data_IF_142547451420
#
_entry.id   IF_142547451420
#
_cell.length_a   1.000
_cell.length_b   1.000
_cell.length_c   1.000
_cell.angle_alpha   90.00
_cell.angle_beta   90.00
_cell.angle_gamma   90.00
#
_symmetry.space_group_name_H-M   'P 1'
#
loop_
_entity.id
_entity.type
_entity.pdbx_description
1 polymer ?
#
# COMPACT_ATOMS: atom_id res chain seq x y z
N UNK A 1 7.75 22.02 22.29
CA UNK A 1 8.50 23.14 21.36
C UNK A 1 8.65 23.00 20.26
N UNK A 2 7.74 23.87 19.28
CA UNK A 2 7.19 24.22 18.03
C UNK A 2 8.50 24.21 17.02
N UNK A 3 8.72 22.95 15.78
CA UNK A 3 9.43 23.02 14.88
C UNK A 3 9.43 24.38 14.22
N UNK A 4 10.61 24.48 13.60
CA UNK A 4 10.90 26.06 13.18
C UNK A 4 9.88 26.08 11.91
N UNK A 5 9.07 27.32 11.22
CA UNK A 5 8.41 26.74 10.33
C UNK A 5 8.96 26.49 8.91
N UNK A 6 10.34 26.71 8.60
CA UNK A 6 10.84 25.68 7.33
C UNK A 6 10.81 24.38 7.53
N UNK A 7 11.40 24.25 8.96
CA UNK A 7 11.29 22.05 8.81
C UNK A 7 9.96 22.10 8.48
N UNK A 8 8.75 22.83 9.69
CA UNK A 8 7.43 22.07 9.45
C UNK A 8 6.88 22.24 8.12
N UNK A 9 7.64 23.37 6.41
CA UNK A 9 6.95 23.48 5.73
C UNK A 9 8.07 22.07 4.53
N UNK A 10 9.31 22.41 4.76
CA UNK A 10 9.84 21.15 4.04
C UNK A 10 9.21 19.59 4.34
N UNK A 11 8.66 19.14 5.69
CA UNK A 11 8.00 18.01 6.13
C UNK A 11 6.56 18.28 5.57
N UNK A 12 5.95 19.03 5.34
CA UNK A 12 4.97 18.72 4.33
C UNK A 12 4.94 18.73 3.05
N UNK A 13 5.92 19.63 2.68
CA UNK A 13 6.16 19.29 0.93
C UNK A 13 6.71 17.73 0.67
N UNK A 14 7.28 16.83 1.48
CA UNK A 14 7.64 15.94 1.51
C UNK A 14 6.38 14.94 1.34
N UNK A 15 5.83 14.74 3.04
CA UNK A 15 4.72 14.41 2.64
C UNK A 15 3.92 14.22 1.75
N UNK A 16 3.23 15.88 1.37
CA UNK A 16 2.69 15.71 0.36
C UNK A 16 2.62 14.97 -0.90
N UNK A 17 3.91 14.82 -1.50
CA UNK A 17 4.41 14.03 -2.81
C UNK A 17 4.41 12.73 -2.36
N UNK A 18 4.49 12.08 -1.29
CA UNK A 18 4.81 11.13 -0.85
C UNK A 18 2.80 10.59 -1.42
N UNK A 19 2.36 10.88 -0.41
CA UNK A 19 0.89 11.02 -0.06
C UNK A 19 0.07 11.30 -1.50
N UNK A 20 0.72 12.11 -2.42
CA UNK A 20 -0.02 11.97 -3.79
C UNK A 20 0.39 10.88 -4.76
N UNK A 21 1.32 10.14 -4.44
CA UNK A 21 2.16 9.53 -4.97
C UNK A 21 0.82 7.80 -4.46
N UNK A 22 0.53 7.91 -3.17
CA UNK A 22 0.18 6.59 -2.57
C UNK A 22 -1.34 7.36 -3.02
N UNK A 23 -1.82 8.20 -2.88
CA UNK A 23 -3.00 7.98 -3.81
C UNK A 23 -3.35 7.73 -4.85
N UNK A 24 -2.34 7.91 -5.79
CA UNK A 24 -2.29 7.43 -7.31
C UNK A 24 -2.29 5.88 -7.36
N UNK A 25 -1.59 5.58 -6.10
CA UNK A 25 -1.41 3.77 -5.87
C UNK A 25 -2.55 3.39 -5.61
N UNK A 26 -3.24 3.97 -4.71
CA UNK A 26 -4.27 3.25 -4.38
C UNK A 26 -5.79 3.68 -5.51
N UNK A 27 -5.61 4.75 -6.33
CA UNK A 27 -6.76 4.59 -6.97
C UNK A 27 -6.25 3.83 -8.46
N UNK A 28 -5.37 3.68 -8.73
CA UNK A 28 -5.02 2.55 -9.68
C UNK A 28 -5.55 1.28 -9.40
N UNK A 29 -5.17 0.55 -8.15
CA UNK A 29 -5.20 -0.45 -7.34
C UNK A 29 -7.23 -0.68 -6.99
N UNK A 30 -7.93 0.26 -6.55
CA UNK A 30 -9.00 0.47 -6.36
C UNK A 30 -10.05 -0.08 -8.06
N UNK A 31 -9.50 0.34 -9.08
CA UNK A 31 -10.01 0.71 -10.34
C UNK A 31 -10.40 -0.61 -11.16
N UNK A 32 -8.97 -1.64 -10.84
CA UNK A 32 -8.60 -2.98 -11.09
C UNK A 32 -9.69 -3.95 -9.92
N UNK A 33 -10.19 -3.29 -9.03
CA UNK A 33 -10.23 -4.63 -7.86
C UNK A 33 -11.66 -4.65 -8.16
N UNK A 34 -11.79 -6.01 -7.87
CA UNK A 34 -13.35 -6.69 -8.03
C UNK A 34 -13.93 -7.27 -7.25
N UNK A 35 -14.99 -7.79 -6.60
CA UNK A 35 -15.74 -7.81 -5.46
C UNK A 35 -15.35 -7.90 -4.35
N UNK A 36 -14.08 -8.94 -4.13
CA UNK A 36 -13.28 -9.04 -3.16
C UNK A 36 -12.35 -7.92 -2.46
N UNK A 37 -12.02 -6.82 -3.32
CA UNK A 37 -11.15 -5.75 -3.43
C UNK A 37 -9.77 -6.38 -2.76
N UNK A 38 -9.52 -7.51 -3.45
CA UNK A 38 -8.17 -7.82 -2.89
C UNK A 38 -6.96 -6.57 -2.96
N UNK A 39 -7.07 -5.96 -4.20
CA UNK A 39 -5.53 -5.17 -4.39
C UNK A 39 -5.68 -3.86 -3.13
N UNK A 40 -6.58 -3.36 -2.92
CA UNK A 40 -6.77 -2.31 -1.83
C UNK A 40 -6.43 -2.82 -0.80
N UNK A 41 -7.64 -4.17 -0.37
CA UNK A 41 -7.17 -4.79 0.93
C UNK A 41 -5.48 -5.32 1.25
N UNK A 42 -4.89 -5.39 0.18
CA UNK A 42 -3.36 -5.96 0.38
C UNK A 42 -2.37 -4.60 0.50
N UNK A 43 -2.93 -3.53 -0.26
CA UNK A 43 -2.21 -1.73 0.19
C UNK A 43 -2.06 -1.61 1.63
N UNK A 44 -3.72 -1.97 1.92
CA UNK A 44 -3.93 -1.75 3.67
C UNK A 44 -3.35 -2.41 4.08
N UNK A 45 -3.10 -3.54 4.50
CA UNK A 45 -1.87 -4.43 5.19
C UNK A 45 -0.58 -4.60 5.20
N UNK A 46 -0.34 -4.06 4.27
CA UNK A 46 1.15 -4.07 4.03
C UNK A 46 1.67 -2.07 4.62
N UNK A 47 0.71 -1.39 4.63
CA UNK A 47 0.99 -0.11 5.27
C UNK A 47 0.60 -0.59 6.78
N UNK A 48 -0.39 -1.11 7.01
CA UNK A 48 -0.35 -1.44 8.96
C UNK A 48 -0.01 -2.37 9.47
N UNK A 49 0.85 -3.68 8.51
CA UNK A 49 1.81 -4.71 8.98
C UNK A 49 3.28 -4.02 9.48
N UNK A 50 3.45 -4.51 10.62
CA UNK A 50 4.64 -3.96 10.91
C UNK A 50 5.82 -4.82 10.31
N UNK A 51 5.90 -5.47 9.52
CA UNK A 51 6.65 -6.23 8.82
C UNK A 51 7.53 -5.59 7.66
N UNK A 52 9.13 -5.60 7.67
CA UNK A 52 9.58 -4.71 7.07
C UNK A 52 9.91 -5.50 5.39
N UNK A 53 10.04 -6.91 5.43
CA UNK A 53 10.10 -7.16 4.49
C UNK A 53 8.73 -8.66 4.57
N UNK A 54 8.23 -9.07 3.34
CA UNK A 54 7.12 -10.10 3.77
C UNK A 54 6.95 -10.84 2.30
N UNK A 55 6.12 -12.19 2.78
CA UNK A 55 5.63 -12.83 1.08
C UNK A 55 4.31 -13.03 1.23
N UNK A 56 3.94 -13.13 0.02
CA UNK A 56 2.35 -13.83 -0.21
C UNK A 56 1.55 -13.90 0.98
N UNK A 57 2.39 -14.85 1.50
CA UNK A 57 1.89 -15.82 2.66
C UNK A 57 1.30 -15.10 4.19
N UNK A 58 2.40 -14.09 4.07
CA UNK A 58 2.60 -12.79 5.07
C UNK A 58 1.38 -12.08 5.18
N UNK A 59 1.03 -11.65 3.96
CA UNK A 59 -0.26 -11.12 3.60
C UNK A 59 -1.62 -11.30 3.43
N UNK A 60 -1.68 -12.81 2.97
CA UNK A 60 -2.72 -13.63 3.17
C UNK A 60 -2.60 -14.00 4.36
N UNK A 61 -2.07 -14.11 5.93
CA UNK A 61 -2.40 -14.21 7.10
C UNK A 61 -2.92 -12.56 7.40
N UNK A 62 -2.29 -11.40 7.15
CA UNK A 62 -3.00 -10.16 7.03
C UNK A 62 -4.50 -10.25 7.04
N UNK A 63 -4.58 -10.40 5.99
CA UNK A 63 -5.62 -10.29 4.81
C UNK A 63 -6.82 -11.41 6.10
N UNK A 64 -6.52 -12.72 6.10
CA UNK A 64 -7.07 -13.36 6.93
C UNK A 64 -7.88 -13.08 8.07
N UNK A 65 -7.29 -12.41 9.10
CA UNK A 65 -7.05 -11.56 10.52
C UNK A 65 -8.06 -10.83 10.23
N UNK A 66 -7.88 -10.15 9.18
CA UNK A 66 -8.60 -8.40 9.25
C UNK A 66 -9.91 -9.08 8.26
N UNK A 67 -10.34 -9.73 7.74
CA UNK A 67 -11.48 -10.30 7.03
C UNK A 67 -11.59 -11.70 6.89
N UNK A 68 -12.11 -12.55 8.66
CA UNK A 68 -11.86 -13.88 8.19
C UNK A 68 -13.22 -14.36 7.48
N UNK A 69 -14.32 -13.99 7.39
CA UNK A 69 -15.34 -14.14 6.57
C UNK A 69 -14.88 -14.10 4.70
N UNK A 70 -13.67 -13.81 4.59
CA UNK A 70 -13.31 -13.32 2.99
C UNK A 70 -12.22 -14.38 2.68
N UNK A 71 -12.86 -15.06 1.64
CA UNK A 71 -11.59 -16.82 1.27
C UNK A 71 -11.24 -15.69 0.04
N UNK A 72 -9.76 -15.68 0.42
CA UNK A 72 -8.75 -14.84 -0.90
C UNK A 72 -7.70 -16.32 -0.86
N UNK A 73 -7.22 -16.26 -2.34
CA UNK A 73 -6.37 -16.89 -2.59
C UNK A 73 -4.34 -16.71 -2.59
N UNK A 74 -3.92 -17.31 -2.47
CA UNK A 74 -2.91 -16.67 -2.10
C UNK A 74 -2.16 -15.82 -3.60
N UNK A 75 -2.69 -16.70 -5.00
CA UNK A 75 -2.47 -16.24 -6.08
C UNK A 75 -2.82 -14.67 -6.77
N UNK A 76 -4.13 -14.43 -6.06
CA UNK A 76 -4.68 -13.27 -6.05
C UNK A 76 -3.73 -11.95 -5.31
N UNK A 77 -3.00 -12.54 -3.82
CA UNK A 77 -2.16 -11.32 -2.93
C UNK A 77 -0.88 -11.64 -4.05
N UNK A 78 -0.03 -12.69 -4.56
CA UNK A 78 0.95 -12.48 -5.01
C UNK A 78 1.28 -11.42 -6.64
N UNK A 79 -0.35 -11.88 -7.07
CA UNK A 79 -0.41 -10.79 -8.19
C UNK A 79 -0.64 -9.20 -7.66
N UNK A 80 -1.39 -8.77 -6.79
CA UNK A 80 -1.57 -7.73 -6.11
C UNK A 80 -0.07 -7.17 -5.44
N UNK A 81 0.90 -7.72 -5.14
CA UNK A 81 1.88 -7.56 -4.52
C UNK A 81 2.94 -7.23 -5.96
N UNK A 82 2.50 -7.94 -6.74
CA UNK A 82 3.58 -7.77 -8.26
C UNK A 82 3.21 -6.58 -9.00
N UNK A 83 1.84 -6.41 -8.58
CA UNK A 83 1.57 -5.21 -9.80
C UNK A 83 2.02 -3.77 -8.67
N UNK A 84 1.95 -3.67 -7.44
CA UNK A 84 2.61 -3.01 -6.65
C UNK A 84 4.50 -3.05 -6.87
N UNK A 85 4.73 -3.81 -7.34
CA UNK A 85 6.73 -3.72 -7.81
C UNK A 85 7.30 -4.17 -8.91
N UNK A 86 5.87 -4.03 -9.63
CA UNK A 86 6.38 -4.30 -11.40
C UNK A 86 6.47 -3.04 -11.99
N UNK A 87 7.97 -2.96 -12.82
CA UNK A 87 8.02 -2.23 -13.77
C UNK A 87 6.36 -2.74 -14.86
N UNK A 88 6.36 -3.63 -15.38
CA UNK A 88 5.08 -3.57 -15.98
C UNK A 88 3.91 -3.03 -15.36
N UNK A 89 3.50 -3.00 -14.31
CA UNK A 89 2.62 -2.00 -13.70
C UNK A 89 2.81 -0.61 -14.30
N UNK A 90 4.04 -0.24 -13.94
CA UNK A 90 4.57 1.33 -14.30
C UNK A 90 4.33 1.35 -16.03
N UNK A 91 4.71 0.67 -16.75
CA UNK A 91 4.47 1.03 -18.09
C UNK A 91 2.78 0.77 -18.53
N UNK A 92 1.95 -0.80 -17.79
CA UNK A 92 0.66 -0.55 -18.30
C UNK A 92 -0.22 0.02 -17.63
N UNK A 93 0.09 0.23 -15.94
CA UNK A 93 -0.75 0.82 -15.05
C UNK A 93 -0.39 2.22 -15.21
N UNK A 94 0.71 2.80 -15.51
CA UNK A 94 1.02 4.13 -15.35
C UNK A 94 1.05 4.63 -13.84
N UNK A 95 1.79 3.76 -13.19
CA UNK A 95 2.37 4.58 -11.93
C UNK A 95 3.36 3.47 -11.38
N UNK A 96 4.22 4.82 -10.60
CA UNK A 96 5.46 4.19 -10.26
C UNK A 96 5.17 3.03 -9.15
N UNK A 97 6.16 1.79 -9.40
CA UNK A 97 6.30 0.96 -8.10
C UNK A 97 6.67 1.47 -6.79
N UNK A 98 6.04 1.04 -5.75
CA UNK A 98 5.95 1.53 -4.35
C UNK A 98 6.83 0.71 -3.35
N UNK A 99 6.45 -1.04 -3.85
CA UNK A 99 7.56 -2.51 -3.45
C UNK A 99 8.32 -2.54 -4.61
N UNK A 100 9.71 -3.28 -4.09
CA UNK A 100 10.65 -3.73 -4.78
C UNK A 100 10.65 -5.43 -4.53
N UNK A 101 10.63 -6.69 -5.57
CA UNK A 101 10.82 -7.98 -5.29
C UNK A 101 12.02 -8.16 -4.74
N UNK A 102 12.63 -9.02 -4.18
CA UNK A 102 13.53 -9.71 -4.07
C UNK A 102 13.21 -11.18 -3.90
N UNK A 103 13.95 -11.85 -4.51
CA UNK A 103 13.57 -13.07 -5.18
C UNK A 103 15.19 -14.22 -4.02
N UNK A 104 14.08 -14.93 -2.78
CA UNK A 104 15.64 -15.56 -2.18
C UNK A 104 15.16 -17.18 -1.76
N UNK A 105 16.19 -18.18 -2.42
CA UNK A 105 15.59 -19.37 -2.42
C UNK A 105 14.45 -19.70 -3.03
N UNK A 106 14.07 -19.52 -4.38
CA UNK A 106 13.32 -19.51 -5.13
C UNK A 106 11.64 -18.86 -4.55
N UNK A 107 12.21 -17.88 -3.73
CA UNK A 107 10.43 -17.19 -2.72
C UNK A 107 10.18 -15.81 -3.24
N UNK A 108 9.62 -15.19 -3.77
CA UNK A 108 9.78 -13.93 -3.59
C UNK A 108 9.37 -13.21 -2.63
N UNK A 109 10.02 -11.96 -1.96
CA UNK A 109 10.06 -11.39 -0.87
C UNK A 109 9.73 -10.00 -1.38
N UNK A 110 8.73 -8.93 -0.56
CA UNK A 110 8.66 -8.06 -1.33
C UNK A 110 8.61 -6.89 0.29
N UNK A 111 9.43 -5.81 -0.41
CA UNK A 111 9.72 -4.38 0.78
C UNK A 111 9.26 -3.49 0.14
N UNK A 112 9.25 -2.36 0.66
CA UNK A 112 9.13 -1.10 0.27
C UNK A 112 10.25 -0.46 -0.11
N UNK A 113 10.58 0.26 -1.12
CA UNK A 113 11.46 1.03 -1.82
C UNK A 113 11.65 1.89 -0.72
N UNK A 114 10.83 2.70 -0.27
CA UNK A 114 11.48 3.55 0.53
C UNK A 114 10.35 3.60 1.82
N UNK A 115 10.77 3.32 2.86
CA UNK A 115 9.43 3.17 4.31
C UNK A 115 8.59 4.03 4.18
N UNK A 116 8.74 5.86 3.58
CA UNK A 116 8.12 6.58 3.78
C UNK A 116 6.68 6.22 3.03
N UNK A 117 6.75 5.50 2.22
CA UNK A 117 5.53 4.76 1.36
C UNK A 117 4.89 4.18 2.50
N UNK A 118 5.49 3.44 3.06
CA UNK A 118 4.62 2.67 4.20
C UNK A 118 3.91 3.34 5.51
N UNK A 119 4.63 4.46 5.70
CA UNK A 119 4.01 5.60 6.65
C UNK A 119 2.45 6.28 5.70
N UNK A 120 2.82 6.80 4.60
CA UNK A 120 2.07 6.84 3.56
C UNK A 120 0.84 6.61 3.78
N UNK A 121 0.62 5.11 3.25
CA UNK A 121 -0.26 3.94 3.44
C UNK A 121 -0.87 4.01 4.54
N UNK A 122 -0.40 4.11 5.69
CA UNK A 122 -0.64 3.52 7.06
C UNK A 122 -1.36 5.18 7.80
N UNK A 123 -0.84 6.21 7.27
CA UNK A 123 -1.80 7.33 7.63
C UNK A 123 -3.07 7.51 6.50
N UNK A 124 -3.08 7.01 5.17
CA UNK A 124 -4.06 7.79 4.11
C UNK A 124 -4.98 6.45 3.79
N UNK A 125 -4.80 5.14 4.50
CA UNK A 125 -5.85 4.64 4.45
C UNK A 125 -6.80 3.70 5.31
N UNK A 126 -7.76 3.68 5.80
CA UNK A 126 -8.62 3.21 6.50
C UNK A 126 -9.79 2.54 6.46
N UNK A 127 -9.79 1.39 7.36
CA UNK A 127 -10.85 0.09 7.43
C UNK A 127 -11.94 1.18 7.86
N UNK A 128 -12.86 1.22 7.42
CA UNK A 128 -14.19 1.85 7.92
C UNK A 128 -15.57 0.43 8.64
N UNK A 129 -16.12 0.91 8.94
CA UNK A 129 -17.19 -0.24 9.66
C UNK A 129 -17.75 -1.11 8.85
N UNK A 130 -17.96 -0.95 7.45
CA UNK A 130 -18.56 -2.26 6.85
C UNK A 130 -17.13 -2.91 6.55
N UNK A 131 -16.34 -2.76 6.63
CA UNK A 131 -14.82 -3.56 6.63
C UNK A 131 -13.98 -2.90 4.99
N UNK A 132 -14.89 -1.94 4.26
CA UNK A 132 -13.97 -1.09 3.23
C UNK A 132 -12.74 -0.46 3.34
N UNK A 133 -11.92 -0.47 2.07
CA UNK A 133 -11.04 0.50 2.91
C UNK A 133 -11.40 1.62 1.55
N UNK A 134 -11.04 3.58 2.77
CA UNK A 134 -11.14 4.33 2.39
C UNK A 134 -9.86 5.20 2.29
N UNK A 135 -9.30 5.87 1.74
CA UNK A 135 -8.55 6.99 1.93
C UNK A 135 -8.73 7.96 2.80
N UNK A 136 -8.09 8.51 3.41
CA UNK A 136 -8.33 9.13 4.49
C UNK A 136 -7.33 10.71 3.46
N UNK A 137 -7.92 11.92 3.54
CA UNK A 137 -6.75 12.84 2.58
C UNK A 137 -6.99 13.59 4.36
N UNK A 138 -5.47 13.01 4.28
CA UNK A 138 -4.16 13.52 5.32
C UNK A 138 -3.70 14.52 4.99
N UNK A 139 -3.22 14.89 4.14
CA UNK A 139 -2.67 16.74 3.54
C UNK A 139 -3.97 17.49 3.09
N UNK A 140 -5.68 16.30 3.14
CA UNK A 140 -6.39 17.77 2.19
C UNK A 140 -6.38 19.04 2.35
N UNK A 141 -7.28 19.13 0.86
CA UNK A 141 -7.51 20.03 0.54
C UNK A 141 -7.18 21.27 0.81
N UNK A 142 -6.29 21.52 1.73
CA UNK A 142 -5.91 22.90 1.99
C UNK A 142 -4.91 23.40 1.21
#
# INVERSE_FOLDING_TARGET
IDAPAEVTGFHNWVNRRVAQHVDRVFAHMNSKDTALKVRTRVLYCIGNGQLTEFRSLDVLNMLEREWPEVEVSNASVSNALNELASEGAKTKGKIDPILERVTRSGVNHYRFIDPVYRIAAKIGLRKNAMGEIEREEVLGGT
#
